data_IF_131919433912
#
_entry.id   IF_131919433912
#
_cell.length_a   1.000
_cell.length_b   1.000
_cell.length_c   1.000
_cell.angle_alpha   90.00
_cell.angle_beta   90.00
_cell.angle_gamma   90.00
#
_symmetry.space_group_name_H-M   'P 1'
#
loop_
_entity.id
_entity.type
_entity.pdbx_description
1 polymer ?
#
# COMPACT_ATOMS: atom_id res chain seq x y z
N UNK A 1 63.39 -16.50 -54.22
CA UNK A 1 62.46 -14.97 -53.27
C UNK A 1 61.81 -15.90 -52.07
N UNK A 2 62.17 -16.61 -51.65
CA UNK A 2 61.06 -17.00 -50.89
C UNK A 2 61.25 -16.33 -49.01
N UNK A 3 61.90 -16.06 -49.37
CA UNK A 3 62.16 -14.70 -47.74
C UNK A 3 61.05 -13.73 -48.10
N UNK A 4 60.63 -13.30 -49.01
CA UNK A 4 59.09 -12.29 -49.05
C UNK A 4 58.89 -13.05 -49.06
N UNK A 5 58.20 -14.22 -49.47
CA UNK A 5 56.73 -15.11 -49.03
C UNK A 5 56.38 -15.51 -47.93
N UNK A 6 57.75 -16.02 -47.14
CA UNK A 6 57.33 -16.41 -45.92
C UNK A 6 57.26 -15.50 -44.68
N UNK A 7 57.84 -13.85 -45.28
CA UNK A 7 57.63 -13.05 -44.24
C UNK A 7 56.37 -12.12 -44.39
N UNK A 8 55.60 -12.06 -45.62
CA UNK A 8 54.32 -12.19 -45.80
C UNK A 8 53.10 -13.19 -44.97
N UNK A 9 53.62 -14.42 -45.20
CA UNK A 9 52.74 -15.33 -44.25
C UNK A 9 52.83 -15.25 -42.77
N UNK A 10 54.23 -14.58 -42.65
CA UNK A 10 54.03 -14.60 -40.97
C UNK A 10 53.48 -13.04 -40.78
N UNK A 11 53.63 -11.78 -41.67
CA UNK A 11 52.53 -11.24 -41.41
C UNK A 11 51.21 -11.16 -41.34
N UNK A 12 50.82 -11.89 -42.25
CA UNK A 12 49.32 -12.32 -42.21
C UNK A 12 48.90 -13.43 -40.73
N UNK A 13 49.83 -14.32 -40.21
CA UNK A 13 49.49 -14.96 -39.23
C UNK A 13 49.61 -13.96 -37.86
N UNK A 14 50.23 -12.70 -37.80
CA UNK A 14 50.74 -11.74 -36.83
C UNK A 14 49.21 -11.00 -36.50
N UNK A 15 48.66 -10.75 -37.95
CA UNK A 15 47.48 -9.67 -38.23
C UNK A 15 45.78 -10.82 -38.07
N UNK A 16 46.64 -12.54 -37.94
CA UNK A 16 45.24 -13.14 -37.40
C UNK A 16 45.16 -13.51 -35.82
N UNK A 17 46.23 -13.45 -35.38
CA UNK A 17 46.32 -13.43 -33.82
C UNK A 17 45.89 -12.18 -33.86
N UNK A 18 46.04 -10.94 -33.58
CA UNK A 18 45.03 -9.51 -33.14
C UNK A 18 44.61 -9.36 -33.77
N UNK A 19 43.36 -9.74 -34.88
CA UNK A 19 41.96 -10.17 -35.37
C UNK A 19 41.44 -10.87 -34.01
N UNK A 20 41.95 -12.40 -33.52
CA UNK A 20 41.25 -13.32 -32.80
C UNK A 20 41.58 -12.30 -31.36
N UNK A 21 42.48 -11.51 -30.82
CA UNK A 21 42.79 -11.04 -29.68
C UNK A 21 41.47 -10.16 -29.39
N UNK A 22 41.06 -8.88 -30.83
CA UNK A 22 40.07 -7.81 -30.92
C UNK A 22 38.61 -8.94 -31.17
N UNK A 23 38.81 -9.89 -31.38
CA UNK A 23 37.20 -10.64 -30.95
C UNK A 23 37.04 -11.05 -29.72
N UNK A 24 37.88 -11.57 -29.19
CA UNK A 24 37.62 -12.21 -27.75
C UNK A 24 37.35 -10.70 -27.01
N UNK A 25 37.79 -9.38 -26.96
CA UNK A 25 37.61 -8.85 -26.52
C UNK A 25 36.01 -7.84 -26.58
N UNK A 26 36.12 -7.91 -28.01
CA UNK A 26 34.49 -7.67 -28.40
C UNK A 26 33.30 -8.61 -27.81
N UNK A 27 34.09 -9.60 -27.84
CA UNK A 27 32.95 -10.81 -26.93
C UNK A 27 32.80 -10.43 -25.74
N UNK A 28 33.50 -10.00 -24.53
CA UNK A 28 33.50 -10.06 -23.68
C UNK A 28 32.98 -8.94 -23.37
N UNK A 29 33.27 -7.71 -24.36
CA UNK A 29 32.53 -6.23 -23.80
C UNK A 29 30.70 -6.42 -23.81
N UNK A 30 30.55 -7.43 -24.73
CA UNK A 30 29.21 -8.11 -25.05
C UNK A 30 28.74 -8.57 -23.74
N UNK A 31 29.33 -9.67 -23.62
CA UNK A 31 28.63 -10.00 -21.86
C UNK A 31 28.50 -9.09 -20.62
N UNK A 32 29.48 -8.15 -20.63
CA UNK A 32 29.72 -7.22 -19.91
C UNK A 32 27.99 -6.33 -19.70
N UNK A 33 28.11 -5.97 -21.26
CA UNK A 33 26.68 -5.15 -21.29
C UNK A 33 25.38 -6.18 -21.36
N UNK A 34 25.46 -7.25 -21.50
CA UNK A 34 24.04 -8.24 -21.16
C UNK A 34 24.11 -8.29 -19.74
N UNK A 35 25.02 -8.48 -19.08
CA UNK A 35 25.14 -8.64 -17.75
C UNK A 35 24.63 -7.90 -17.01
N UNK A 36 25.21 -6.11 -17.47
CA UNK A 36 24.77 -5.26 -16.69
C UNK A 36 22.97 -5.05 -16.92
N UNK A 37 22.82 -5.10 -18.43
CA UNK A 37 20.94 -5.44 -18.43
C UNK A 37 20.40 -5.94 -17.72
N UNK A 38 20.95 -7.23 -17.81
CA UNK A 38 19.97 -7.75 -16.36
C UNK A 38 20.49 -7.85 -14.78
N UNK A 39 21.60 -6.77 -14.65
CA UNK A 39 21.54 -6.49 -13.75
C UNK A 39 19.93 -5.31 -12.92
N UNK A 40 20.00 -4.55 -14.07
CA UNK A 40 19.41 -3.32 -13.88
C UNK A 40 17.83 -3.50 -13.90
N UNK A 41 17.71 -5.08 -15.03
CA UNK A 41 16.40 -5.41 -14.63
C UNK A 41 15.60 -5.77 -13.07
N UNK A 42 16.66 -6.68 -12.97
CA UNK A 42 16.79 -7.17 -11.60
C UNK A 42 16.73 -6.63 -9.87
N UNK A 43 17.27 -5.11 -10.20
CA UNK A 43 17.37 -4.13 -9.35
C UNK A 43 15.96 -3.02 -9.09
N UNK A 44 15.32 -2.82 -10.77
CA UNK A 44 14.15 -2.76 -11.10
C UNK A 44 12.82 -3.42 -10.70
N UNK A 45 13.02 -4.68 -10.62
CA UNK A 45 12.01 -6.08 -9.89
C UNK A 45 12.42 -5.45 -8.76
N UNK A 46 13.23 -5.51 -8.01
CA UNK A 46 13.63 -5.45 -6.41
C UNK A 46 12.80 -4.21 -5.99
N UNK A 47 12.87 -2.65 -6.40
CA UNK A 47 12.57 -2.25 -6.28
C UNK A 47 11.17 -1.30 -6.03
N UNK A 48 10.47 -2.08 -7.56
CA UNK A 48 9.08 -2.21 -7.75
C UNK A 48 8.19 -2.99 -6.28
N UNK A 49 9.14 -4.24 -6.09
CA UNK A 49 8.19 -4.97 -4.79
C UNK A 49 8.17 -4.64 -3.91
N UNK A 50 9.32 -3.63 -3.48
CA UNK A 50 9.68 -2.72 -2.31
C UNK A 50 8.19 -1.53 -2.65
N UNK A 51 8.39 -0.36 -3.49
CA UNK A 51 7.46 0.04 -3.66
C UNK A 51 6.09 -0.25 -3.52
N UNK A 52 5.67 -1.48 -4.08
CA UNK A 52 4.34 -1.95 -3.98
C UNK A 52 3.67 -2.91 -2.46
N UNK A 53 5.19 -3.15 -2.32
CA UNK A 53 4.51 -3.24 -0.41
C UNK A 53 4.23 -1.91 0.64
N UNK A 54 5.03 -1.27 0.21
CA UNK A 54 5.12 0.27 0.73
C UNK A 54 3.07 0.94 0.51
N UNK A 55 2.83 1.05 -0.45
CA UNK A 55 1.82 1.50 -1.43
C UNK A 55 0.83 0.69 -0.86
N UNK A 56 0.91 -0.87 -0.62
CA UNK A 56 -0.01 -1.56 -0.03
C UNK A 56 -0.48 -1.17 1.24
N UNK A 57 0.59 -0.74 2.29
CA UNK A 57 0.61 -0.83 3.31
C UNK A 57 -0.03 0.47 3.70
N UNK A 58 0.25 1.79 3.06
CA UNK A 58 -0.67 3.01 2.36
C UNK A 58 -2.17 3.02 2.18
N UNK A 59 -2.61 2.06 1.74
CA UNK A 59 -3.65 2.08 1.22
C UNK A 59 -4.39 1.28 2.48
N UNK A 60 -3.86 0.73 3.07
CA UNK A 60 -4.26 -0.50 4.10
C UNK A 60 -4.57 0.85 5.07
N UNK A 61 -4.15 1.09 5.89
CA UNK A 61 -4.38 2.30 6.66
C UNK A 61 -5.03 3.36 6.15
N UNK A 62 -5.07 3.83 4.65
CA UNK A 62 -5.89 5.28 4.41
C UNK A 62 -7.23 4.42 4.23
N UNK A 63 -7.77 2.86 4.21
CA UNK A 63 -9.06 2.94 4.53
C UNK A 63 -9.34 2.45 5.71
N UNK A 64 -8.20 2.23 6.87
CA UNK A 64 -9.22 2.08 8.26
C UNK A 64 -9.19 3.78 8.34
N UNK A 65 -8.38 4.60 7.94
CA UNK A 65 -8.79 5.94 8.35
C UNK A 65 -10.12 6.14 8.01
N UNK A 66 -10.30 6.00 6.46
CA UNK A 66 -11.60 6.17 6.26
C UNK A 66 -12.89 5.64 6.53
N UNK A 67 -12.69 4.68 7.21
CA UNK A 67 -13.88 3.69 7.64
C UNK A 67 -13.98 4.55 9.67
N UNK A 68 -12.41 5.01 9.99
CA UNK A 68 -12.99 5.70 11.18
C UNK A 68 -13.61 6.59 11.41
N UNK A 69 -13.17 7.89 9.87
CA UNK A 69 -14.20 8.62 10.03
C UNK A 69 -15.67 8.55 9.45
N UNK A 70 -15.85 7.83 9.05
CA UNK A 70 -17.64 7.01 8.41
C UNK A 70 -17.50 6.78 10.31
N UNK A 71 -17.31 5.90 11.07
CA UNK A 71 -18.06 5.72 12.10
C UNK A 71 -18.00 6.67 13.07
N UNK A 72 -17.38 8.16 12.94
CA UNK A 72 -17.05 9.29 13.88
C UNK A 72 -18.51 10.19 13.31
N UNK A 73 -18.11 9.87 11.84
CA UNK A 73 -20.13 10.98 11.61
C UNK A 73 -21.41 9.85 11.85
N UNK A 74 -21.00 9.10 11.84
CA UNK A 74 -22.38 7.94 12.52
C UNK A 74 -22.23 8.16 13.93
N UNK A 75 -21.61 8.09 14.89
CA UNK A 75 -21.39 8.91 16.24
C UNK A 75 -22.05 10.09 16.22
N UNK A 76 -21.74 11.28 15.33
CA UNK A 76 -22.08 12.50 15.11
C UNK A 76 -23.74 12.36 15.05
N UNK A 77 -24.19 11.73 13.97
CA UNK A 77 -25.97 11.60 13.58
C UNK A 77 -26.00 11.16 14.41
N UNK A 78 -25.94 9.80 15.17
CA UNK A 78 -27.08 9.55 16.70
C UNK A 78 -26.70 9.97 17.96
N UNK A 79 -25.58 10.68 17.86
CA UNK A 79 -25.77 12.01 18.98
C UNK A 79 -26.94 13.48 19.03
N UNK A 80 -27.33 13.49 17.58
CA UNK A 80 -28.12 14.46 17.28
C UNK A 80 -29.72 13.78 17.66
N UNK A 81 -29.66 12.52 16.78
CA UNK A 81 -30.67 11.68 16.79
C UNK A 81 -31.41 11.79 18.27
N UNK A 82 -30.58 11.20 19.29
CA UNK A 82 -30.86 10.76 20.89
C UNK A 82 -30.92 12.19 21.74
N UNK A 83 -30.76 13.59 21.17
CA UNK A 83 -30.86 14.84 21.22
C UNK A 83 -32.23 15.47 20.91
N UNK A 84 -32.79 15.05 19.80
CA UNK A 84 -33.81 15.16 19.48
C UNK A 84 -35.03 14.25 20.44
N UNK A 85 -34.95 12.69 20.31
CA UNK A 85 -35.35 12.09 21.43
C UNK A 85 -35.68 12.61 23.16
N UNK A 86 -34.72 12.95 23.24
CA UNK A 86 -34.48 13.75 24.48
C UNK A 86 -35.52 14.50 24.99
N UNK A 87 -35.62 15.86 23.90
CA UNK A 87 -36.27 17.22 24.07
C UNK A 87 -37.47 16.99 23.38
N UNK A 88 -38.52 15.27 22.26
CA UNK A 88 -39.44 14.95 22.69
C UNK A 88 -40.12 14.54 23.54
N UNK A 89 -39.48 13.87 24.97
CA UNK A 89 -40.18 13.27 25.87
C UNK A 89 -40.16 14.54 26.43
N UNK A 90 -39.52 15.52 26.80
CA UNK A 90 -39.41 16.83 27.12
C UNK A 90 -40.90 17.05 27.33
N UNK A 91 -41.03 17.63 25.47
CA UNK A 91 -42.10 18.47 25.70
C UNK A 91 -43.45 17.20 26.05
N UNK A 92 -43.76 16.17 25.67
CA UNK A 92 -44.62 15.21 26.11
C UNK A 92 -44.96 14.92 27.49
N UNK A 93 -44.04 15.52 28.55
CA UNK A 93 -44.36 15.20 29.66
C UNK A 93 -44.51 16.68 30.47
N UNK A 94 -44.26 17.92 29.36
CA UNK A 94 -45.09 19.20 29.67
C UNK A 94 -46.06 19.71 29.24
N UNK A 95 -46.55 18.64 28.22
CA UNK A 95 -48.11 18.81 27.62
C UNK A 95 -49.00 18.31 28.19
N UNK A 96 -48.75 16.89 29.14
CA UNK A 96 -49.25 16.18 30.21
C UNK A 96 -49.61 17.21 30.96
N UNK A 97 -48.55 17.52 31.74
CA UNK A 97 -48.83 18.62 33.28
C UNK A 97 -49.49 20.02 32.89
N UNK A 98 -49.45 20.27 31.33
CA UNK A 98 -50.43 21.76 31.49
C UNK A 98 -52.10 21.14 30.70
N UNK A 99 -52.11 19.95 30.09
CA UNK A 99 -53.54 18.94 30.25
C UNK A 99 -54.05 18.96 31.83
N UNK A 100 -53.29 18.55 32.78
CA UNK A 100 -53.73 18.20 33.95
C UNK A 100 -53.95 19.59 34.55
N UNK A 101 -53.67 20.61 35.00
CA UNK A 101 -53.45 21.78 34.88
C UNK A 101 -54.75 22.00 34.42
N UNK A 102 -55.18 22.89 33.26
CA UNK A 102 -55.98 22.88 32.47
C UNK A 102 -57.57 22.35 32.86
N UNK A 103 -57.38 20.45 33.24
CA UNK A 103 -58.61 20.30 33.13
C UNK A 103 -59.10 20.54 34.44
N UNK A 104 -58.16 20.49 35.97
CA UNK A 104 -58.50 21.14 36.93
C UNK A 104 -59.06 22.86 37.29
N UNK A 105 -58.56 23.42 36.60
CA UNK A 105 -59.39 24.86 36.27
C UNK A 105 -60.13 25.08 35.64
N UNK A 106 -60.74 24.22 34.89
CA UNK A 106 -62.18 24.14 34.11
C UNK A 106 -63.26 23.45 35.21
N UNK A 107 -62.61 22.67 35.92
CA UNK A 107 -63.40 21.87 37.04
C UNK A 107 -64.04 23.04 37.97
N UNK A 108 -63.09 23.56 38.41
CA UNK A 108 -62.93 25.03 39.16
C UNK A 108 -63.99 25.74 38.74
N UNK A 109 -63.92 26.20 37.85
CA UNK A 109 -64.73 27.59 36.84
C UNK A 109 -65.71 26.72 36.65
N UNK A 110 -66.29 25.66 36.65
CA UNK A 110 -67.40 24.79 36.85
C UNK A 110 -68.02 24.68 38.00
N UNK A 111 -67.49 24.64 39.26
CA UNK A 111 -68.31 24.87 40.58
C UNK A 111 -67.92 26.33 40.85
N UNK A 112 -67.11 27.29 40.76
CA UNK A 112 -67.34 28.79 40.48
C UNK A 112 -68.48 29.30 39.81
N UNK A 113 -69.49 28.70 38.29
CA UNK A 113 -70.73 28.98 38.47
C UNK A 113 -71.55 28.46 39.24
N UNK A 114 -71.76 26.92 39.62
CA UNK A 114 -72.51 26.42 40.09
C UNK A 114 -72.61 27.30 41.70
N UNK A 115 -71.53 27.83 42.41
CA UNK A 115 -71.26 28.33 43.59
C UNK A 115 -72.61 29.80 43.45
N UNK A 116 -72.39 30.55 42.47
CA UNK A 116 -72.52 31.70 42.04
C UNK A 116 -74.65 31.23 41.78
N UNK A 117 -75.09 30.35 41.63
CA UNK A 117 -76.39 29.94 41.11
C UNK A 117 -76.69 28.86 42.39
N UNK A 118 -76.39 28.70 43.27
CA UNK A 118 -76.88 27.41 44.50
C UNK A 118 -77.85 28.49 45.24
N UNK A 119 -78.20 27.17 46.25
CA UNK A 119 -79.25 28.01 47.41
C UNK A 119 -78.41 27.68 48.91
N UNK A 120 -79.15 28.33 49.59
CA UNK A 120 -78.18 28.70 51.14
C UNK A 120 -77.83 26.73 51.63
N UNK A 121 -78.81 25.76 51.62
CA UNK A 121 -78.40 24.60 52.27
C UNK A 121 -77.41 23.71 51.37
N UNK A 122 -77.30 24.20 50.57
CA UNK A 122 -76.13 23.24 49.42
C UNK A 122 -74.59 24.17 49.59
N UNK A 123 -74.90 25.36 49.27
CA UNK A 123 -73.86 26.54 49.22
C UNK A 123 -72.74 26.40 50.19
N UNK A 124 -72.64 25.70 51.14
CA UNK A 124 -71.72 25.55 52.04
C UNK A 124 -70.95 24.64 51.59
N UNK A 125 -71.22 23.40 50.93
CA UNK A 125 -70.46 22.32 50.51
C UNK A 125 -70.22 22.69 48.91
N UNK A 126 -70.73 23.61 48.65
CA UNK A 126 -70.07 24.23 46.96
C UNK A 126 -68.88 24.72 47.24
N UNK A 127 -68.73 25.66 48.04
CA UNK A 127 -67.83 26.46 48.64
C UNK A 127 -66.72 25.61 49.52
N UNK A 128 -67.08 24.66 50.21
CA UNK A 128 -65.86 23.79 50.64
C UNK A 128 -65.23 23.18 49.73
N UNK A 129 -65.91 22.89 48.34
CA UNK A 129 -65.27 22.08 47.36
C UNK A 129 -64.47 23.22 46.58
N UNK A 130 -65.21 24.23 45.84
CA UNK A 130 -64.14 25.91 45.21
C UNK A 130 -63.04 25.77 46.13
N UNK A 131 -63.28 25.61 47.60
CA UNK A 131 -62.28 26.63 48.51
C UNK A 131 -60.97 24.99 48.13
N UNK A 132 -60.95 23.98 48.33
CA UNK A 132 -60.06 22.80 48.04
C UNK A 132 -59.36 22.69 46.70
N UNK A 133 -60.17 23.01 45.65
CA UNK A 133 -60.48 23.02 44.28
C UNK A 133 -58.91 24.43 44.12
N UNK A 134 -59.18 25.66 44.75
CA UNK A 134 -58.15 26.10 44.57
C UNK A 134 -57.17 25.78 44.97
N UNK A 135 -57.26 25.24 46.24
CA UNK A 135 -55.62 24.93 46.87
C UNK A 135 -55.15 23.76 46.10
N UNK A 136 -55.93 23.08 45.88
CA UNK A 136 -55.50 22.24 44.73
C UNK A 136 -54.34 22.73 43.60
N UNK A 137 -55.05 23.77 42.81
CA UNK A 137 -54.72 24.63 41.48
C UNK A 137 -53.51 24.96 42.32
N UNK A 138 -53.36 25.87 43.12
CA UNK A 138 -52.22 26.57 43.68
C UNK A 138 -51.16 25.57 43.76
N UNK A 139 -51.25 24.14 44.57
CA UNK A 139 -50.40 23.46 44.57
C UNK A 139 -50.18 23.06 43.03
N UNK A 140 -50.62 22.60 42.39
CA UNK A 140 -50.06 21.97 40.75
C UNK A 140 -49.51 23.03 39.98
N UNK A 141 -49.80 24.17 40.06
CA UNK A 141 -48.64 25.51 39.39
C UNK A 141 -47.43 25.27 40.30
N UNK A 142 -47.74 25.47 41.63
CA UNK A 142 -46.21 25.00 41.91
C UNK A 142 -45.16 24.11 41.82
N UNK A 143 -45.96 23.10 41.25
CA UNK A 143 -45.58 21.29 41.14
C UNK A 143 -45.25 21.58 39.68
N UNK A 144 -45.61 22.45 38.92
CA UNK A 144 -45.60 22.26 37.49
C UNK A 144 -44.17 23.87 37.91
N UNK A 145 -44.07 24.47 38.38
CA UNK A 145 -43.13 25.71 38.55
C UNK A 145 -41.64 25.06 38.87
N UNK A 146 -41.66 23.91 39.86
CA UNK A 146 -40.63 22.99 40.85
C UNK A 146 -40.48 21.96 39.92
N UNK A 147 -41.26 21.80 38.68
CA UNK A 147 -40.84 20.95 37.26
C UNK A 147 -39.96 21.71 36.42
N UNK A 148 -40.50 22.35 35.85
CA UNK A 148 -39.66 23.32 34.92
C UNK A 148 -38.08 24.12 35.39
N UNK A 149 -37.91 24.14 36.66
CA UNK A 149 -36.62 24.80 36.75
C UNK A 149 -35.89 23.23 36.94
N UNK A 150 -36.32 21.96 37.14
CA UNK A 150 -35.79 20.76 37.36
C UNK A 150 -35.58 20.42 36.05
N UNK A 151 -36.03 20.81 34.87
CA UNK A 151 -35.90 20.37 33.76
C UNK A 151 -34.81 21.33 33.05
N UNK A 152 -35.01 22.49 33.03
CA UNK A 152 -33.79 23.89 32.53
C UNK A 152 -32.83 23.24 33.54
N UNK A 153 -32.82 22.88 34.55
CA UNK A 153 -31.50 22.50 35.28
C UNK A 153 -30.80 21.37 34.45
N UNK A 154 -31.58 19.94 33.83
CA UNK A 154 -31.26 18.87 33.23
C UNK A 154 -30.37 19.13 32.09
N UNK A 155 -31.35 20.12 30.95
CA UNK A 155 -31.38 20.34 30.13
C UNK A 155 -29.88 21.06 29.56
N UNK A 156 -29.69 21.74 30.37
CA UNK A 156 -28.18 22.78 30.84
C UNK A 156 -27.41 21.63 30.93
N UNK A 157 -27.35 21.02 32.10
CA UNK A 157 -25.99 19.81 31.89
C UNK A 157 -26.26 18.94 30.94
N UNK A 158 -26.81 18.17 29.93
CA UNK A 158 -27.33 17.83 28.56
C UNK A 158 -26.49 18.35 27.81
N UNK A 159 -26.43 19.93 27.29
CA UNK A 159 -26.35 20.34 26.32
C UNK A 159 -25.03 20.93 26.38
N UNK A 160 -24.49 20.77 27.96
CA UNK A 160 -22.69 21.50 28.00
C UNK A 160 -21.92 19.89 27.64
N UNK A 161 -22.71 18.46 28.53
CA UNK A 161 -22.11 17.16 27.95
C UNK A 161 -22.21 16.92 26.19
N UNK A 162 -23.39 17.53 25.85
CA UNK A 162 -23.44 17.49 24.21
C UNK A 162 -22.57 18.06 23.79
N UNK A 163 -22.36 19.42 23.54
CA UNK A 163 -21.36 20.38 23.37
C UNK A 163 -19.92 19.76 23.00
N UNK A 164 -19.61 19.17 24.61
CA UNK A 164 -18.48 18.62 25.13
C UNK A 164 -18.16 17.42 24.33
N UNK A 165 -18.97 16.71 23.62
CA UNK A 165 -18.73 15.52 23.28
C UNK A 165 -18.97 15.57 21.18
N UNK A 166 -19.74 16.34 21.33
CA UNK A 166 -19.23 17.24 19.74
C UNK A 166 -18.57 18.13 19.23
N UNK A 167 -17.66 18.68 20.30
CA UNK A 167 -16.45 19.73 20.23
C UNK A 167 -15.11 18.05 20.03
N UNK A 168 -15.11 17.12 20.85
CA UNK A 168 -14.44 15.98 20.82
C UNK A 168 -14.28 15.33 19.66
N UNK A 169 -15.51 14.87 19.19
CA UNK A 169 -16.19 14.32 17.35
C UNK A 169 -15.20 14.82 16.53
N UNK A 170 -15.79 16.26 16.46
CA UNK A 170 -15.03 16.85 15.34
C UNK A 170 -13.35 17.49 15.17
N UNK A 171 -13.03 17.60 16.39
CA UNK A 171 -11.59 17.67 16.56
C UNK A 171 -11.28 16.04 16.54
N UNK A 172 -11.49 15.10 16.72
CA UNK A 172 -10.83 13.48 16.08
C UNK A 172 -11.26 13.12 14.84
N UNK A 173 -12.26 13.64 14.26
CA UNK A 173 -12.32 13.50 12.38
C UNK A 173 -11.64 14.07 12.23
N UNK A 174 -11.46 15.78 12.28
CA UNK A 174 -10.71 16.73 11.90
C UNK A 174 -9.01 16.22 12.24
N UNK A 175 -8.39 15.77 13.01
CA UNK A 175 -7.43 14.79 13.20
C UNK A 175 -6.98 13.76 11.90
N UNK A 176 -8.08 13.00 11.89
CA UNK A 176 -8.02 11.64 11.05
C UNK A 176 -8.18 12.25 9.70
N UNK A 177 -8.51 13.31 8.98
CA UNK A 177 -8.99 13.98 7.40
C UNK A 177 -7.52 14.71 6.99
N UNK A 178 -6.59 15.40 8.18
CA UNK A 178 -5.22 15.60 7.80
C UNK A 178 -4.54 14.41 7.61
N UNK A 179 -4.54 12.96 8.13
CA UNK A 179 -3.84 11.79 8.48
C UNK A 179 -3.78 11.34 6.91
N UNK A 180 -5.66 11.37 6.86
CA UNK A 180 -5.75 10.69 5.52
C UNK A 180 -5.07 11.51 4.08
N UNK A 181 -5.55 12.54 3.94
CA UNK A 181 -4.83 13.63 3.43
C UNK A 181 -2.71 13.25 2.88
N UNK A 182 -2.74 13.24 4.47
CA UNK A 182 -0.85 13.37 4.34
C UNK A 182 -0.88 11.90 3.57
N UNK A 183 -1.39 10.69 3.73
CA UNK A 183 -1.26 9.53 3.17
C UNK A 183 -1.58 9.59 2.20
N UNK A 184 -2.89 10.43 1.44
CA UNK A 184 -3.01 10.12 0.47
C UNK A 184 -2.00 10.81 -0.94
N UNK A 185 -1.35 12.01 0.27
CA UNK A 185 -0.45 12.45 -0.92
C UNK A 185 1.18 11.51 -0.59
N UNK A 186 1.16 10.39 0.50
CA UNK A 186 2.49 9.72 0.27
C UNK A 186 2.31 8.81 -0.76
N UNK A 187 0.87 8.32 -0.70
CA UNK A 187 0.70 7.43 -2.25
C UNK A 187 1.05 8.07 -3.23
N UNK A 188 0.58 9.26 -3.80
CA UNK A 188 1.27 9.88 -4.70
C UNK A 188 2.34 10.34 -4.95
N UNK A 189 3.28 10.16 -3.74
CA UNK A 189 4.43 10.36 -4.32
C UNK A 189 5.15 8.93 -4.39
N UNK A 190 4.35 7.74 -4.06
CA UNK A 190 4.75 6.20 -4.54
C UNK A 190 4.94 6.00 -5.75
N UNK A 191 3.62 6.79 -6.63
CA UNK A 191 3.25 6.78 -7.64
C UNK A 191 4.18 7.47 -8.66
N UNK A 192 4.69 8.54 -7.94
CA UNK A 192 5.47 9.32 -8.87
C UNK A 192 7.28 8.47 -8.73
N UNK A 193 7.32 8.21 -7.80
CA UNK A 193 8.64 7.29 -7.58
C UNK A 193 8.71 6.30 -8.63
N UNK A 194 7.57 5.43 -8.53
CA UNK A 194 7.36 4.11 -9.33
C UNK A 194 7.61 4.72 -10.71
N UNK A 195 7.30 5.87 -11.22
CA UNK A 195 6.52 6.71 -12.62
C UNK A 195 8.52 6.99 -12.95
N UNK A 196 8.75 7.57 -12.37
CA UNK A 196 10.47 8.16 -12.52
C UNK A 196 11.42 7.07 -12.65
N UNK A 197 11.37 5.94 -11.68
CA UNK A 197 12.43 4.99 -11.68
C UNK A 197 11.88 3.87 -12.89
N UNK A 198 10.71 3.56 -13.22
CA UNK A 198 10.51 2.98 -14.69
C UNK A 198 11.25 3.37 -15.80
N UNK A 199 10.85 4.81 -15.81
CA UNK A 199 11.15 5.76 -16.95
C UNK A 199 12.85 5.71 -17.26
N UNK A 200 13.48 6.13 -16.13
CA UNK A 200 15.16 6.32 -15.91
C UNK A 200 15.54 4.68 -16.35
N UNK A 201 15.07 3.48 -15.32
CA UNK A 201 15.77 1.74 -16.10
C UNK A 201 15.48 1.83 -17.10
N UNK A 202 13.59 1.61 -18.37
CA UNK A 202 13.96 1.73 -19.72
C UNK A 202 14.90 2.63 -20.47
N UNK A 203 15.41 3.97 -20.32
CA UNK A 203 15.96 4.80 -20.61
C UNK A 203 17.57 3.71 -20.67
N UNK A 204 18.14 3.66 -19.52
CA UNK A 204 19.76 3.02 -19.48
C UNK A 204 19.59 1.60 -20.09
N UNK A 205 18.44 0.62 -19.77
CA UNK A 205 18.40 -0.75 -20.65
C UNK A 205 18.56 -0.17 -22.06
N UNK A 206 17.70 1.29 -22.86
CA UNK A 206 17.74 1.16 -24.36
C UNK A 206 19.52 1.69 -24.83
N UNK A 207 20.09 2.32 -23.76
CA UNK A 207 21.16 3.10 -23.84
C UNK A 207 21.85 1.46 -24.34
N UNK A 208 22.03 0.82 -23.40
CA UNK A 208 22.72 -0.50 -23.15
C UNK A 208 22.96 -1.29 -24.52
N UNK A 209 21.14 -1.65 -24.71
CA UNK A 209 20.99 -2.00 -26.21
C UNK A 209 21.45 -1.69 -27.62
N UNK A 210 21.11 -0.27 -27.51
CA UNK A 210 22.16 0.32 -28.67
C UNK A 210 23.16 0.35 -28.26
N UNK A 211 24.11 -0.05 -27.31
CA UNK A 211 25.44 0.18 -26.69
C UNK A 211 25.89 -1.66 -27.63
N UNK A 212 25.11 -2.40 -27.05
CA UNK A 212 25.69 -3.99 -27.00
C UNK A 212 25.17 -4.36 -29.15
N UNK A 213 24.16 -3.53 -29.81
CA UNK A 213 24.11 -3.54 -31.13
C UNK A 213 25.11 -3.10 -31.97
N UNK A 214 25.67 -1.78 -31.41
CA UNK A 214 26.86 -1.29 -32.41
C UNK A 214 28.23 -2.48 -32.07
N UNK A 215 28.32 -3.02 -30.86
CA UNK A 215 29.74 -4.26 -30.68
C UNK A 215 29.43 -5.54 -31.10
N UNK A 216 28.33 -6.07 -31.03
CA UNK A 216 27.71 -7.28 -32.00
C UNK A 216 28.15 -6.81 -33.39
N UNK A 217 27.97 -5.51 -33.94
CA UNK A 217 27.97 -5.73 -35.59
C UNK A 217 29.68 -5.01 -35.75
N UNK A 218 30.33 -4.76 -35.07
CA UNK A 218 31.82 -4.55 -34.53
C UNK A 218 32.44 -6.11 -34.89
N UNK A 219 31.97 -7.25 -33.76
CA UNK A 219 32.03 -8.22 -33.96
C UNK A 219 31.49 -9.18 -34.93
N UNK A 220 30.90 -8.81 -35.86
CA UNK A 220 30.36 -9.45 -37.13
C UNK A 220 31.36 -9.34 -38.14
N UNK A 221 31.64 -7.47 -38.38
CA UNK A 221 33.01 -7.04 -38.74
C UNK A 221 33.95 -7.65 -38.92
N UNK A 222 34.64 -7.84 -37.65
CA UNK A 222 36.23 -8.65 -37.21
C UNK A 222 35.90 -10.20 -37.44
N UNK A 223 34.89 -10.61 -37.44
CA UNK A 223 34.78 -12.63 -37.87
C UNK A 223 34.91 -12.38 -39.43
N UNK A 224 34.12 -11.51 -40.25
CA UNK A 224 34.27 -11.45 -41.82
C UNK A 224 35.87 -11.56 -42.13
N UNK A 225 35.99 -10.27 -41.48
CA UNK A 225 37.85 -9.96 -41.80
C UNK A 225 38.82 -11.14 -41.54
N UNK A 226 38.23 -12.10 -40.44
CA UNK A 226 39.14 -13.25 -39.81
C UNK A 226 39.18 -14.37 -40.94
N UNK A 227 37.85 -14.48 -41.03
CA UNK A 227 37.60 -15.75 -42.12
C UNK A 227 38.05 -15.21 -43.48
N UNK A 228 38.08 -13.84 -44.27
CA UNK A 228 38.74 -13.79 -45.36
C UNK A 228 40.51 -14.37 -45.24
N UNK A 229 40.89 -13.72 -44.13
CA UNK A 229 42.31 -13.97 -43.65
C UNK A 229 43.02 -15.32 -43.54
N UNK A 230 41.70 -16.06 -42.87
CA UNK A 230 42.25 -17.65 -42.87
C UNK A 230 42.33 -18.14 -44.42
N UNK A 231 41.67 -17.99 -45.25
CA UNK A 231 41.35 -18.35 -46.65
C UNK A 231 43.02 -17.97 -47.35
N UNK A 232 43.06 -16.00 -47.33
CA UNK A 232 43.77 -16.03 -47.65
C UNK A 232 45.48 -16.36 -46.98
N UNK A 233 45.57 -16.99 -45.79
CA UNK A 233 47.19 -18.12 -45.36
C UNK A 233 46.25 -19.44 -45.79
N UNK A 234 44.90 -19.59 -46.19
CA UNK A 234 45.34 -21.03 -46.08
C UNK A 234 45.29 -21.13 -47.68
N UNK A 235 45.28 -20.05 -48.66
CA UNK A 235 45.70 -20.31 -50.11
C UNK A 235 47.26 -20.12 -50.16
N UNK A 236 48.01 -18.89 -49.91
CA UNK A 236 49.10 -19.04 -49.50
C UNK A 236 50.24 -20.12 -48.94
N UNK A 237 49.71 -20.55 -47.90
CA UNK A 237 50.61 -21.70 -47.43
C UNK A 237 49.89 -23.04 -48.49
N UNK A 238 49.38 -23.25 -49.21
CA UNK A 238 49.00 -24.33 -50.02
C UNK A 238 50.08 -23.82 -51.25
N UNK A 239 50.10 -22.73 -51.69
CA UNK A 239 51.04 -22.35 -52.75
C UNK A 239 52.32 -22.29 -52.70
N UNK A 240 52.75 -22.57 -51.22
CA UNK A 240 54.39 -22.75 -50.97
C UNK A 240 54.57 -23.73 -50.84
N UNK A 241 53.56 -24.85 -50.29
CA UNK A 241 53.85 -26.16 -50.34
C UNK A 241 53.69 -26.84 -52.26
N UNK A 242 53.16 -26.32 -52.35
CA UNK A 242 53.30 -26.64 -54.18
C UNK A 242 54.94 -26.40 -54.51
N UNK A 243 55.31 -25.01 -54.42
CA UNK A 243 56.57 -24.53 -54.44
C UNK A 243 57.58 -25.46 -54.30
N UNK A 244 57.49 -25.92 -53.29
CA UNK A 244 58.23 -27.23 -52.59
C UNK A 244 58.17 -28.09 -53.14
N UNK A 245 56.69 -28.54 -54.18
CA UNK A 245 56.96 -29.97 -54.38
C UNK A 245 57.37 -29.86 -55.92
N UNK A 246 57.95 -29.25 -56.86
CA UNK A 246 59.00 -29.14 -57.87
C UNK A 246 60.46 -29.03 -57.87
N UNK A 247 61.04 -29.55 -56.84
CA UNK A 247 62.55 -29.72 -56.75
C UNK A 247 63.14 -31.34 -56.86
N UNK A 248 61.73 -32.10 -56.92
CA UNK A 248 62.09 -33.62 -57.41
C UNK A 248 61.40 -34.35 -58.14
N UNK A 249 62.10 -34.42 -59.36
CA UNK A 249 61.79 -35.55 -60.75
C UNK A 249 62.79 -36.54 -60.76
N UNK A 250 62.36 -37.83 -60.22
CA UNK A 250 62.16 -38.55 -61.17
C UNK A 250 61.67 -39.66 -61.43
N UNK A 251 60.88 -39.95 -61.97
CA UNK A 251 60.67 -41.20 -62.58
C UNK A 251 60.12 -42.70 -62.31
N UNK A 252 58.38 -42.86 -62.15
CA UNK A 252 58.51 -43.90 -62.80
C UNK A 252 56.84 -44.62 -63.25
N UNK A 253 56.79 -44.72 -64.83
CA UNK A 253 55.42 -45.34 -64.80
C UNK A 253 53.55 -45.42 -64.20
N UNK A 254 52.91 -45.42 -64.20
CA UNK A 254 51.08 -45.74 -64.81
C UNK A 254 51.10 -46.27 -64.14
N UNK A 255 49.07 -46.47 -63.84
CA UNK A 255 48.73 -46.29 -65.24
C UNK A 255 47.27 -45.89 -64.69
N UNK A 256 46.57 -45.74 -66.28
CA UNK A 256 45.22 -45.45 -66.65
C UNK A 256 43.60 -45.70 -65.85
N UNK A 257 42.76 -44.76 -65.56
CA UNK A 257 41.94 -44.82 -66.27
C UNK A 257 40.40 -43.83 -65.98
N UNK A 258 39.91 -43.39 -66.66
CA UNK A 258 38.80 -42.46 -67.50
C UNK A 258 37.70 -43.31 -66.43
N UNK A 259 36.26 -42.61 -66.75
CA UNK A 259 35.56 -41.24 -66.88
C UNK A 259 34.42 -41.16 -66.10
N UNK A 260 33.42 -40.04 -65.95
CA UNK A 260 33.22 -38.81 -67.03
C UNK A 260 32.31 -37.87 -66.22
N UNK A 261 32.30 -36.63 -66.55
CA UNK A 261 31.15 -35.60 -66.12
C UNK A 261 30.87 -35.55 -65.43
N UNK A 262 29.78 -34.39 -64.43
CA UNK A 262 29.19 -33.18 -65.43
C UNK A 262 29.26 -31.92 -64.42
N UNK A 263 29.46 -30.71 -64.32
CA UNK A 263 28.58 -29.43 -64.21
C UNK A 263 28.29 -29.35 -63.42
N UNK A 264 29.07 -27.77 -62.42
CA UNK A 264 28.21 -26.36 -62.22
C UNK A 264 26.79 -26.62 -61.55
N UNK A 265 26.67 -25.25 -60.37
CA UNK A 265 26.87 -24.55 -59.74
C UNK A 265 25.96 -23.71 -58.79
N UNK A 266 26.23 -22.73 -58.42
CA UNK A 266 25.10 -21.85 -57.93
C UNK A 266 24.82 -22.57 -56.53
N UNK A 267 24.42 -22.28 -55.31
CA UNK A 267 24.74 -20.22 -54.76
C UNK A 267 24.35 -20.74 -53.13
N UNK A 268 24.55 -19.68 -52.35
CA UNK A 268 24.08 -19.31 -51.06
C UNK A 268 23.68 -19.80 -49.58
N UNK A 269 24.35 -19.36 -48.67
CA UNK A 269 24.41 -19.93 -46.97
C UNK A 269 22.63 -20.19 -46.64
N UNK A 270 22.70 -20.94 -45.92
CA UNK A 270 21.93 -20.73 -44.88
C UNK A 270 22.39 -21.42 -43.87
N UNK A 271 22.52 -21.07 -42.80
CA UNK A 271 22.84 -21.55 -41.94
C UNK A 271 21.73 -21.88 -40.69
N UNK A 272 21.62 -23.17 -40.45
CA UNK A 272 21.16 -23.66 -39.44
C UNK A 272 21.89 -25.38 -38.81
N UNK A 273 22.58 -24.66 -37.19
CA UNK A 273 23.17 -25.44 -36.28
C UNK A 273 22.47 -25.14 -35.39
N UNK A 274 21.18 -25.69 -35.45
CA UNK A 274 20.87 -25.88 -33.79
C UNK A 274 20.55 -27.82 -33.72
N UNK A 275 21.44 -27.88 -33.13
CA UNK A 275 21.87 -29.35 -32.17
C UNK A 275 22.90 -29.53 -31.44
N UNK A 276 22.89 -28.74 -30.32
CA UNK A 276 23.61 -28.80 -28.72
C UNK A 276 22.42 -30.25 -28.53
N UNK A 277 23.37 -31.41 -28.17
CA UNK A 277 22.25 -32.74 -27.80
C UNK A 277 22.33 -32.61 -26.23
N UNK A 278 20.90 -32.31 -25.62
CA UNK A 278 20.86 -32.44 -24.28
C UNK A 278 20.87 -33.60 -24.07
N UNK A 279 22.22 -34.00 -23.47
CA UNK A 279 22.77 -35.49 -22.39
C UNK A 279 20.80 -35.54 -21.65
N UNK A 280 19.98 -36.40 -21.64
CA UNK A 280 19.09 -36.66 -20.72
C UNK A 280 19.55 -36.84 -19.38
N UNK A 281 20.62 -37.24 -18.93
CA UNK A 281 20.92 -37.37 -17.80
C UNK A 281 20.85 -35.98 -16.73
N UNK A 282 21.35 -34.67 -18.03
CA UNK A 282 21.52 -33.49 -16.97
C UNK A 282 20.00 -32.61 -16.83
N UNK A 283 19.66 -33.04 -17.83
CA UNK A 283 17.89 -32.36 -17.37
C UNK A 283 17.21 -33.06 -15.99
N UNK A 284 17.05 -34.40 -16.20
CA UNK A 284 16.57 -34.70 -14.57
C UNK A 284 16.67 -34.47 -13.41
N UNK A 285 18.42 -34.37 -13.35
CA UNK A 285 19.07 -33.68 -11.95
C UNK A 285 18.65 -32.19 -12.18
N UNK A 286 18.86 -31.34 -13.06
CA UNK A 286 18.26 -30.47 -12.72
C UNK A 286 16.37 -30.18 -12.44
N UNK A 287 15.91 -30.62 -12.76
CA UNK A 287 14.58 -30.90 -13.25
C UNK A 287 14.16 -31.09 -11.10
N UNK A 288 14.97 -32.28 -11.18
CA UNK A 288 14.90 -32.73 -9.46
C UNK A 288 15.68 -31.38 -8.11
N UNK A 289 16.23 -30.59 -9.33
CA UNK A 289 16.88 -29.76 -8.11
C UNK A 289 16.04 -28.27 -8.05
N UNK A 290 15.52 -28.17 -8.90
CA UNK A 290 14.73 -27.33 -9.22
C UNK A 290 13.17 -27.48 -8.11
N UNK A 291 12.91 -28.64 -8.32
CA UNK A 291 11.47 -29.35 -7.62
C UNK A 291 11.82 -29.28 -5.69
N UNK A 292 12.95 -29.68 -5.69
CA UNK A 292 13.26 -29.19 -4.17
C UNK A 292 13.40 -28.02 -3.73
N UNK A 293 14.00 -26.79 -4.45
CA UNK A 293 13.85 -25.42 -4.38
C UNK A 293 12.47 -24.80 -4.18
N UNK A 294 11.86 -25.40 -4.89
CA UNK A 294 10.31 -24.99 -5.02
C UNK A 294 9.90 -25.23 -3.58
N UNK A 295 10.11 -26.52 -3.14
CA UNK A 295 9.40 -27.22 -2.12
C UNK A 295 9.53 -26.50 -0.89
N UNK A 296 11.74 -25.74 -1.08
CA UNK A 296 12.07 -25.11 0.29
C UNK A 296 11.37 -23.90 0.17
N UNK A 297 11.37 -23.09 -0.93
CA UNK A 297 10.58 -22.01 -1.19
C UNK A 297 9.02 -21.86 -0.65
N UNK A 298 8.54 -22.58 -1.20
CA UNK A 298 7.03 -23.18 -0.38
C UNK A 298 7.02 -23.06 1.07
N UNK A 299 7.82 -23.53 2.11
CA UNK A 299 8.44 -24.29 3.34
C UNK A 299 8.24 -23.18 3.67
N UNK A 300 9.40 -22.11 3.30
CA UNK A 300 9.83 -20.72 3.44
C UNK A 300 8.89 -19.84 3.59
N UNK A 301 8.10 -19.53 2.25
CA UNK A 301 6.55 -18.54 2.84
C UNK A 301 5.63 -19.03 3.70
N UNK A 302 5.65 -20.68 3.80
CA UNK A 302 5.00 -20.90 4.71
C UNK A 302 5.29 -20.52 6.25
N UNK A 303 6.93 -20.98 6.74
CA UNK A 303 7.41 -20.01 7.74
C UNK A 303 7.01 -18.56 8.35
N UNK A 304 7.00 -17.77 7.21
CA UNK A 304 6.82 -16.43 6.81
C UNK A 304 5.64 -16.01 7.23
N UNK A 305 4.37 -16.97 7.04
CA UNK A 305 3.19 -16.54 7.30
C UNK A 305 2.81 -16.95 8.74
N UNK A 306 3.47 -17.80 8.93
CA UNK A 306 3.03 -18.48 10.39
C UNK A 306 4.22 -17.18 11.22
N UNK A 307 4.89 -16.67 11.37
CA UNK A 307 5.74 -16.23 12.22
C UNK A 307 4.88 -14.60 12.36
N UNK A 308 4.71 -13.80 10.87
CA UNK A 308 3.87 -12.93 10.97
C UNK A 308 2.46 -13.17 11.80
N UNK A 309 1.99 -14.06 11.52
CA UNK A 309 1.00 -14.22 12.68
C UNK A 309 1.19 -14.24 13.78
N UNK A 310 1.92 -14.85 14.12
CA UNK A 310 1.94 -15.65 15.95
C UNK A 310 2.62 -13.66 16.26
N UNK A 311 3.76 -12.68 15.73
CA UNK A 311 3.76 -11.67 15.50
C UNK A 311 2.87 -10.77 15.90
N UNK A 312 1.68 -10.92 15.66
CA UNK A 312 0.58 -10.47 14.94
C UNK A 312 -0.27 -10.40 16.40
N UNK A 313 -0.87 -12.02 16.89
CA UNK A 313 -0.95 -12.38 17.64
C UNK A 313 -0.58 -12.08 18.93
N UNK A 314 0.68 -12.02 19.40
CA UNK A 314 1.75 -11.33 20.48
C UNK A 314 1.05 -10.03 20.40
N UNK A 315 1.21 -9.11 19.84
CA UNK A 315 1.11 -7.93 19.63
C UNK A 315 -0.38 -7.25 20.28
N UNK A 316 -1.52 -8.34 19.60
CA UNK A 316 -2.89 -7.99 20.06
C UNK A 316 -2.90 -8.56 21.47
N UNK A 317 -2.17 -9.70 22.10
CA UNK A 317 -2.34 -10.09 23.42
C UNK A 317 -1.32 -8.93 24.74
N UNK A 318 -0.28 -8.22 23.81
CA UNK A 318 0.16 -7.11 24.22
C UNK A 318 -0.58 -6.09 24.48
N UNK A 319 -1.32 -6.12 23.81
CA UNK A 319 -2.72 -4.84 23.62
C UNK A 319 -3.69 -5.28 24.62
N UNK A 320 -4.46 -6.25 24.66
CA UNK A 320 -5.27 -6.43 25.21
C UNK A 320 -4.57 -6.60 26.80
N UNK A 321 -3.36 -6.88 27.20
CA UNK A 321 -3.25 -7.15 28.78
C UNK A 321 -2.86 -5.54 29.19
N UNK A 322 -2.22 -4.46 28.24
CA UNK A 322 -2.38 -2.77 28.75
C UNK A 322 -3.49 -2.57 28.82
N UNK A 323 -4.82 -2.95 28.09
CA UNK A 323 -5.92 -2.44 28.33
C UNK A 323 -6.71 -3.02 29.53
N UNK A 324 -6.37 -4.09 30.02
CA UNK A 324 -6.53 -4.56 31.30
C UNK A 324 -5.74 -3.71 32.66
N UNK A 325 -4.36 -3.25 33.16
CA UNK A 325 -3.90 -2.44 33.28
C UNK A 325 -4.26 -1.05 33.93
N UNK A 326 -4.79 -0.66 32.64
CA UNK A 326 -5.18 0.85 32.88
C UNK A 326 -7.03 0.87 33.57
N UNK A 327 -7.27 -0.57 34.18
CA UNK A 327 -8.96 -0.09 34.42
C UNK A 327 -8.84 -0.55 36.24
N UNK A 328 -7.46 -0.09 36.85
CA UNK A 328 -7.44 -0.58 38.17
C UNK A 328 -7.04 0.16 39.06
N UNK A 329 -6.44 1.52 38.58
CA UNK A 329 -6.02 2.71 39.11
C UNK A 329 -6.85 4.14 39.07
N UNK A 330 -8.43 4.05 39.86
CA UNK A 330 -9.11 5.58 39.67
C UNK A 330 -10.15 5.31 41.06
N UNK A 331 -9.47 5.00 42.34
CA UNK A 331 -10.20 4.88 43.48
C UNK A 331 -9.30 5.63 44.44
N UNK A 332 -9.02 6.80 44.52
CA UNK A 332 -9.22 7.92 46.13
C UNK A 332 -9.15 9.14 45.60
N UNK A 333 -10.07 9.86 45.75
CA UNK A 333 -10.23 12.05 45.53
C UNK A 333 -11.63 12.05 46.34
N UNK A 334 -11.52 12.39 48.41
CA UNK A 334 -12.39 12.81 48.83
C UNK A 334 -11.54 13.36 50.23
N UNK A 335 -10.87 14.34 50.60
CA UNK A 335 -11.11 14.75 51.59
C UNK A 335 -10.95 16.69 51.43
N UNK A 336 -12.03 17.24 51.91
CA UNK A 336 -12.01 18.47 51.41
C UNK A 336 -10.43 19.37 51.75
N UNK A 337 -10.68 20.42 50.56
CA UNK A 337 -9.78 21.60 51.42
C UNK A 337 -10.38 22.64 52.09
N UNK A 338 -10.40 22.88 53.02
CA UNK A 338 -11.69 24.48 53.92
C UNK A 338 -10.74 25.11 53.40
N UNK A 339 -10.64 26.75 52.87
CA UNK A 339 -10.44 27.90 52.90
C UNK A 339 -11.42 28.65 53.61
N UNK A 340 -11.01 28.93 54.85
CA UNK A 340 -11.06 30.36 56.04
C UNK A 340 -11.11 31.37 54.99
N UNK A 341 -11.83 32.55 55.12
CA UNK A 341 -11.54 33.96 54.99
C UNK A 341 -11.95 34.64 55.67
N UNK A 342 -11.02 35.40 56.54
CA UNK A 342 -11.45 36.42 57.45
C UNK A 342 -11.49 38.03 56.80
N UNK A 343 -12.68 38.18 56.63
CA UNK A 343 -13.61 39.54 56.67
C UNK A 343 -13.74 40.27 57.54
N UNK A 344 -13.42 41.64 57.70
CA UNK A 344 -13.43 42.34 59.21
C UNK A 344 -14.49 42.96 58.91
N UNK A 345 -15.19 43.59 60.44
CA UNK A 345 -15.73 44.52 60.41
C UNK A 345 -16.63 43.53 61.65
N UNK A 346 -17.63 44.37 62.87
CA UNK A 346 -18.01 45.62 63.37
C UNK A 346 -17.55 45.80 64.39
N UNK A 347 -17.85 47.32 65.16
CA UNK A 347 -17.91 47.94 66.36
C UNK A 347 -19.56 47.24 66.70
N UNK A 348 -19.27 46.58 68.07
CA UNK A 348 -20.17 47.80 69.35
C UNK A 348 -19.88 46.85 70.27
N UNK A 349 -20.17 48.07 71.35
CA UNK A 349 -20.24 48.01 73.16
C UNK A 349 -19.16 47.75 73.77
#
# INVERSE_FOLDING_TARGET
>A
MESSTSQQLDKLKQTKAELIKNIASLKQQIVEIETQENEAIRELEMERALLEGEHNTEMEELQQEQDRINALKLQQAELIERSAKEREKEIEIMDKKQEELFDLEKKHFETEQMLSSCHDREKDKIKEQFDREQESIEQKHKDFDDLEFKQLESEARYEEEKEKLQKKLMTDQNKLLERYKTRENRLQQIDSQQHDMLSSVRKDIENLEQSRLVLVEQLKKENTKLSELKKTIKTQTKTAEDILSDEEKHDSFSDINQNSSQKSSHSSSTTTVTNWLISPTNSAKGSTLIEQEKKRLVELKRRAADEGRAQWEERKLREANCKSFNSLESEDSSVASSCETPSEKETTR
#
